data_IF_130044810846
#
_entry.id   IF_130044810846
#
_cell.length_a   1.000
_cell.length_b   1.000
_cell.length_c   1.000
_cell.angle_alpha   90.00
_cell.angle_beta   90.00
_cell.angle_gamma   90.00
#
_symmetry.space_group_name_H-M   'P 1'
#
loop_
_entity.id
_entity.type
_entity.pdbx_description
1 polymer ?
#
# COMPACT_ATOMS: atom_id res chain seq x y z
N UNK A 1 -1.68 0.72 8.19
CA UNK A 1 -2.00 1.79 7.25
C UNK A 1 -2.07 1.41 5.88
N UNK A 2 -2.94 2.23 4.71
CA UNK A 2 -3.66 1.86 3.70
C UNK A 2 -3.05 2.95 2.76
N UNK A 3 -2.31 3.05 1.82
CA UNK A 3 -1.45 3.39 0.69
C UNK A 3 -2.10 4.13 -0.81
N UNK A 4 -3.53 4.26 -1.35
CA UNK A 4 -4.25 3.76 -2.08
C UNK A 4 -4.07 4.42 -3.22
N UNK A 5 -3.63 3.67 -4.66
CA UNK A 5 -3.07 4.07 -5.57
C UNK A 5 -1.67 4.11 -5.16
N UNK A 6 -1.06 3.92 -4.41
CA UNK A 6 0.13 3.60 -4.10
C UNK A 6 1.45 3.32 -4.65
N UNK A 7 0.96 2.32 -6.24
CA UNK A 7 1.71 2.48 -7.44
C UNK A 7 2.56 1.11 -6.89
N UNK A 8 3.78 1.37 -7.31
CA UNK A 8 4.58 0.25 -6.81
C UNK A 8 5.41 0.75 -5.87
N UNK A 9 5.15 0.91 -4.66
CA UNK A 9 5.03 1.15 -3.14
C UNK A 9 6.15 1.89 -3.02
N UNK A 10 6.88 3.18 -3.88
CA UNK A 10 7.84 4.01 -3.33
C UNK A 10 8.22 4.63 -2.12
N UNK A 11 6.70 5.22 -1.74
CA UNK A 11 6.22 5.80 -0.27
C UNK A 11 6.28 4.74 0.78
N UNK A 12 5.75 4.06 0.64
CA UNK A 12 5.80 2.81 1.06
C UNK A 12 6.71 2.12 1.80
N UNK A 13 8.10 2.35 0.88
CA UNK A 13 9.55 1.51 1.02
C UNK A 13 9.92 2.42 2.44
N UNK A 14 9.64 3.72 1.98
CA UNK A 14 10.64 4.86 2.96
C UNK A 14 10.26 4.81 4.20
N UNK A 15 8.58 4.63 4.13
CA UNK A 15 7.85 4.33 5.41
C UNK A 15 8.20 3.62 6.21
N UNK A 16 7.98 2.19 5.98
CA UNK A 16 8.86 0.93 6.01
C UNK A 16 9.66 0.83 6.74
N UNK A 17 11.05 1.35 6.02
CA UNK A 17 12.25 1.83 6.62
C UNK A 17 11.89 2.73 7.77
N UNK A 18 11.37 3.60 8.16
CA UNK A 18 11.71 4.53 9.07
C UNK A 18 10.78 4.08 10.11
N UNK A 19 9.75 3.25 10.13
CA UNK A 19 9.14 2.67 10.85
C UNK A 19 8.76 0.96 10.96
N UNK A 20 9.73 0.41 11.37
CA UNK A 20 9.59 -0.78 11.31
C UNK A 20 8.78 -1.28 11.87
N UNK A 21 7.66 -1.14 13.12
CA UNK A 21 6.65 -2.13 13.55
C UNK A 21 5.22 -1.07 13.21
N UNK A 22 5.45 -0.49 11.90
CA UNK A 22 4.02 0.25 11.23
C UNK A 22 3.36 -0.91 10.12
N UNK A 23 2.65 -1.93 10.29
CA UNK A 23 2.02 -2.39 9.06
C UNK A 23 1.51 -1.73 8.05
N UNK A 24 2.27 -1.31 6.65
CA UNK A 24 1.44 -0.71 5.45
C UNK A 24 1.26 -1.83 4.50
N UNK A 25 0.02 -1.29 3.85
CA UNK A 25 -0.89 -1.74 2.78
C UNK A 25 -0.42 -0.86 1.20
N UNK A 26 -0.02 -1.43 0.14
CA UNK A 26 -0.27 -0.39 -1.06
C UNK A 26 -1.48 -1.38 -1.79
N UNK A 27 -2.46 -0.33 -1.49
CA UNK A 27 -3.50 -1.04 -2.47
C UNK A 27 -3.51 0.25 -3.60
N UNK A 28 -3.67 -1.31 -5.04
CA UNK A 28 -3.36 -0.06 -6.19
C UNK A 28 -4.26 -1.14 -7.24
N UNK A 29 -4.68 -1.25 -8.64
CA UNK A 29 -5.11 -2.00 -9.30
C UNK A 29 -4.50 -3.20 -9.87
N UNK A 30 -4.98 -4.56 -9.59
CA UNK A 30 -4.00 -5.73 -10.12
C UNK A 30 -3.03 -5.36 -11.04
N UNK A 31 -3.06 -5.33 -11.95
CA UNK A 31 -1.79 -5.12 -13.31
C UNK A 31 -0.63 -4.37 -12.46
N UNK A 32 -0.93 -3.31 -11.48
CA UNK A 32 0.05 -2.62 -10.86
C UNK A 32 0.89 -3.07 -10.06
N UNK A 33 0.47 -3.86 -9.27
CA UNK A 33 0.76 -4.78 -7.95
C UNK A 33 1.01 -6.25 -8.70
N UNK A 34 1.23 -6.93 -9.74
CA UNK A 34 1.24 -7.98 -10.16
C UNK A 34 2.75 -7.96 -9.92
N UNK A 35 3.27 -9.23 -9.19
CA UNK A 35 4.64 -9.55 -9.36
C UNK A 35 5.50 -8.73 -8.58
N UNK A 36 4.68 -8.11 -7.19
CA UNK A 36 5.46 -7.33 -6.55
C UNK A 36 5.42 -7.94 -5.37
N UNK A 37 6.51 -8.42 -4.41
CA UNK A 37 6.94 -8.68 -3.47
C UNK A 37 7.03 -7.72 -2.12
N UNK A 38 5.90 -7.96 -1.35
CA UNK A 38 6.18 -6.83 0.31
C UNK A 38 7.48 -7.13 1.25
N UNK A 39 7.44 -7.30 2.00
CA UNK A 39 8.53 -6.96 3.25
C UNK A 39 7.39 -7.46 4.18
N UNK A 40 8.94 -7.93 5.84
CA UNK A 40 7.71 -8.38 7.09
C UNK A 40 6.48 -7.59 7.07
N UNK A 41 6.61 -5.77 6.80
CA UNK A 41 5.94 -5.16 7.38
C UNK A 41 4.98 -4.32 6.09
N UNK A 42 5.54 -4.80 5.01
CA UNK A 42 4.76 -4.19 3.54
C UNK A 42 3.85 -5.85 2.81
N UNK A 43 2.70 -4.83 2.30
CA UNK A 43 1.80 -6.05 1.61
C UNK A 43 1.37 -5.29 0.84
N UNK A 44 0.94 -5.66 -0.50
CA UNK A 44 0.69 -5.25 -1.92
C UNK A 44 -0.61 -5.94 -2.12
N UNK A 45 -1.56 -5.33 -2.27
CA UNK A 45 -3.20 -6.09 -2.79
C UNK A 45 -3.46 -5.32 -3.83
N UNK A 46 -3.70 -5.91 -4.70
CA UNK A 46 -4.19 -6.06 -5.76
C UNK A 46 -5.82 -5.96 -5.68
N UNK A 47 -6.49 -4.64 -6.05
CA UNK A 47 -8.03 -4.09 -5.79
C UNK A 47 -8.41 -2.96 -6.43
N UNK A 48 -9.51 -2.50 -6.64
CA UNK A 48 -10.58 -1.27 -6.99
C UNK A 48 -10.63 -0.84 -5.51
N UNK A 49 -10.39 0.66 -5.29
CA UNK A 49 -10.84 1.39 -4.56
C UNK A 49 -11.86 2.07 -4.31
N UNK A 50 -12.78 1.89 -5.55
CA UNK A 50 -14.23 2.01 -5.60
C UNK A 50 -14.79 1.50 -4.83
N UNK A 51 -14.72 -0.09 -4.84
CA UNK A 51 -14.70 -1.31 -4.33
C UNK A 51 -15.15 -1.49 -2.90
N UNK A 52 -13.61 -1.59 -2.72
CA UNK A 52 -13.35 -1.70 -1.37
C UNK A 52 -12.09 -1.18 -1.03
N UNK A 53 -11.35 -1.07 0.14
CA UNK A 53 -10.34 -0.57 0.89
C UNK A 53 -10.28 -1.30 2.41
N UNK A 54 -8.91 -2.15 2.08
CA UNK A 54 -8.70 -2.66 3.39
C UNK A 54 -8.55 -1.87 4.27
N UNK A 55 -9.02 -2.49 5.76
CA UNK A 55 -9.18 -1.78 7.04
C UNK A 55 -7.80 -1.49 7.61
N UNK A 56 -7.57 0.10 7.97
CA UNK A 56 -6.40 -0.05 8.61
C UNK A 56 -6.94 1.29 9.58
N UNK A 57 -5.82 1.55 10.29
CA UNK A 57 -6.00 2.54 11.20
C UNK A 57 -5.90 4.38 10.62
N UNK A 58 -5.03 4.21 9.62
CA UNK A 58 -5.31 5.49 8.70
C UNK A 58 -4.95 5.27 7.15
N UNK A 59 -5.61 5.90 6.07
CA UNK A 59 -5.34 5.42 4.75
C UNK A 59 -4.86 7.60 4.50
N UNK A 60 -3.88 7.02 3.35
CA UNK A 60 -3.22 7.67 2.27
C UNK A 60 -3.62 7.89 1.00
N UNK A 61 -4.01 8.84 0.60
CA UNK A 61 -4.20 9.16 -1.08
C UNK A 61 -3.40 10.46 -1.49
N UNK A 62 -2.17 10.07 -2.11
CA UNK A 62 -2.06 11.16 -2.45
C UNK A 62 -2.31 11.96 -3.98
N UNK A 63 -2.68 13.19 -3.67
CA UNK A 63 -3.26 14.07 -4.75
C UNK A 63 -2.28 14.70 -5.36
N UNK A 64 -2.36 14.41 -6.82
CA UNK A 64 -1.19 15.09 -7.84
C UNK A 64 -2.03 16.78 -8.32
#
# INVERSE_FOLDING_TARGET
MVDVGGGTGTMAKIICEAFPNLKYIVLDLPQVVTGLTGTNNLSFVGGNMFEFVPQADAILIKVS
#
